data_IF_045895782368
#
_entry.id   IF_045895782368
#
_cell.length_a   1.000
_cell.length_b   1.000
_cell.length_c   1.000
_cell.angle_alpha   90.00
_cell.angle_beta   90.00
_cell.angle_gamma   90.00
#
_symmetry.space_group_name_H-M   'P 1'
#
loop_
_entity.id
_entity.type
_entity.pdbx_description
1 polymer ?
#
# COMPACT_ATOMS: atom_id res chain seq x y z
N UNK A 1 -9.18 -8.58 -0.55
CA UNK A 1 -7.98 -7.44 -1.09
C UNK A 1 -9.10 -6.70 -2.10
N UNK A 2 -8.50 -5.48 -2.46
CA UNK A 2 -9.20 -4.52 -3.62
C UNK A 2 -7.71 -3.75 -3.96
N UNK A 3 -7.82 -4.32 -5.31
CA UNK A 3 -6.51 -3.13 -5.99
C UNK A 3 -6.95 -1.88 -6.89
N UNK A 4 -6.39 -1.11 -6.92
CA UNK A 4 -6.56 0.02 -8.11
C UNK A 4 -5.67 0.02 -8.90
N UNK A 5 -5.51 0.31 -9.80
CA UNK A 5 -4.93 0.22 -11.30
C UNK A 5 -4.86 1.64 -11.77
N UNK A 6 -3.83 2.30 -11.65
CA UNK A 6 -4.33 3.73 -12.29
C UNK A 6 -3.98 3.80 -13.56
N UNK A 7 -4.67 3.85 -14.88
CA UNK A 7 -4.49 3.65 -15.94
C UNK A 7 -4.39 4.83 -17.24
N UNK A 8 -2.85 5.68 -17.17
CA UNK A 8 -2.79 7.00 -17.48
C UNK A 8 -1.71 6.97 -18.89
N UNK A 9 -1.56 5.36 -19.36
CA UNK A 9 -1.06 5.51 -20.71
C UNK A 9 0.27 5.99 -20.85
N UNK A 10 1.04 6.69 -19.78
CA UNK A 10 2.64 7.34 -19.85
C UNK A 10 3.21 6.74 -19.13
N UNK A 11 4.22 6.54 -19.28
CA UNK A 11 5.31 6.24 -18.68
C UNK A 11 6.50 7.04 -18.79
N UNK A 12 8.09 7.06 -18.06
CA UNK A 12 9.37 7.78 -17.72
C UNK A 12 9.20 8.39 -18.69
N UNK A 13 9.10 8.16 -20.03
CA UNK A 13 9.95 8.76 -21.35
C UNK A 13 9.09 9.01 -22.41
N UNK A 14 7.59 8.61 -22.09
CA UNK A 14 6.80 8.54 -23.03
C UNK A 14 5.43 7.63 -22.93
N UNK A 15 4.62 7.17 -23.97
CA UNK A 15 3.54 7.00 -24.24
C UNK A 15 3.92 5.24 -23.81
N UNK A 16 2.98 4.39 -23.21
CA UNK A 16 3.04 3.31 -23.12
C UNK A 16 2.60 2.25 -24.34
N UNK A 17 3.02 2.89 -25.90
CA UNK A 17 2.14 2.57 -26.66
C UNK A 17 3.62 1.08 -27.26
N UNK A 18 4.58 1.78 -26.63
CA UNK A 18 6.01 1.31 -26.94
C UNK A 18 6.19 -0.16 -26.46
N UNK A 19 5.47 -0.16 -24.98
CA UNK A 19 6.70 -0.78 -24.07
C UNK A 19 5.56 -1.72 -23.11
N UNK A 20 4.19 -1.20 -22.99
CA UNK A 20 2.91 -1.92 -22.43
C UNK A 20 1.82 -1.53 -22.70
N UNK A 21 1.69 -2.77 -23.98
CA UNK A 21 0.40 -2.72 -24.45
C UNK A 21 -0.56 -3.90 -24.40
N UNK A 22 -0.32 -4.65 -23.16
CA UNK A 22 -0.87 -5.62 -22.64
C UNK A 22 -2.34 -5.30 -22.34
N UNK A 23 -3.63 -6.08 -22.42
CA UNK A 23 -4.93 -6.17 -21.79
C UNK A 23 -4.62 -6.00 -20.16
N UNK A 24 -4.64 -5.45 -19.41
CA UNK A 24 -4.72 -5.65 -17.88
C UNK A 24 -6.02 -6.58 -17.57
N UNK A 25 -6.90 -5.83 -18.21
CA UNK A 25 -7.97 -6.53 -17.21
C UNK A 25 -8.42 -8.24 -17.70
N UNK A 26 -8.26 -8.25 -18.73
CA UNK A 26 -8.04 -9.58 -19.20
C UNK A 26 -7.35 -10.70 -18.26
N UNK A 27 -6.16 -9.65 -18.08
CA UNK A 27 -4.88 -10.82 -17.59
C UNK A 27 -5.40 -10.96 -15.65
N UNK A 28 -5.69 -9.65 -15.21
CA UNK A 28 -6.57 -10.26 -14.18
C UNK A 28 -7.76 -11.12 -13.82
N UNK A 29 -8.40 -10.81 -14.81
CA UNK A 29 -9.49 -11.88 -15.00
C UNK A 29 -9.24 -13.57 -15.36
N UNK A 30 -8.18 -14.05 -16.05
CA UNK A 30 -7.71 -14.66 -15.94
C UNK A 30 -7.01 -15.22 -14.89
N UNK A 31 -6.22 -14.51 -13.72
CA UNK A 31 -6.49 -14.66 -12.43
C UNK A 31 -7.75 -14.67 -11.18
N UNK A 32 -8.28 -14.69 -11.70
CA UNK A 32 -10.00 -15.07 -11.00
C UNK A 32 -10.43 -14.08 -10.01
N UNK A 33 -9.55 -12.56 -10.60
CA UNK A 33 -9.78 -11.19 -9.54
C UNK A 33 -11.19 -10.95 -10.44
N UNK A 34 -12.48 -9.92 -9.57
CA UNK A 34 -13.26 -9.29 -9.81
C UNK A 34 -12.56 -8.01 -10.71
N UNK A 35 -13.31 -7.55 -11.84
CA UNK A 35 -12.47 -6.61 -12.81
C UNK A 35 -13.62 -5.20 -12.89
N UNK A 36 -13.21 -4.36 -12.71
CA UNK A 36 -14.24 -3.02 -13.04
C UNK A 36 -13.16 -2.12 -13.43
N UNK A 37 -14.07 -1.31 -13.90
CA UNK A 37 -13.50 -0.14 -15.12
C UNK A 37 -14.28 0.82 -14.72
N UNK A 38 -13.56 1.74 -14.24
CA UNK A 38 -13.69 3.52 -14.28
C UNK A 38 -13.35 4.25 -15.77
N UNK A 39 -13.65 4.89 -16.32
CA UNK A 39 -13.56 5.51 -17.31
C UNK A 39 -12.79 7.01 -17.29
N UNK A 40 -13.61 7.68 -15.60
CA UNK A 40 -12.90 9.00 -15.68
C UNK A 40 -12.26 8.92 -14.05
N UNK A 41 -11.09 9.07 -14.07
CA UNK A 41 -10.63 9.36 -12.36
C UNK A 41 -10.88 10.66 -11.95
N UNK A 42 -11.59 11.08 -12.26
CA UNK A 42 -11.89 12.69 -11.61
C UNK A 42 -13.60 12.23 -11.32
N UNK A 43 -14.26 11.68 -12.04
CA UNK A 43 -15.62 11.01 -11.49
C UNK A 43 -15.80 10.34 -10.04
N UNK A 44 -16.12 11.11 -8.87
CA UNK A 44 -15.54 10.25 -7.50
C UNK A 44 -16.69 9.67 -7.21
N UNK A 45 -18.23 9.42 -8.09
CA UNK A 45 -19.38 8.76 -7.83
C UNK A 45 -18.82 7.58 -8.25
N UNK A 46 -18.45 7.45 -10.02
CA UNK A 46 -18.29 6.21 -10.60
C UNK A 46 -17.22 5.47 -9.47
N UNK A 47 -16.30 6.09 -9.30
CA UNK A 47 -14.67 5.57 -8.06
C UNK A 47 -15.85 5.13 -6.58
N UNK A 48 -16.55 5.76 -6.00
CA UNK A 48 -17.12 5.52 -5.15
C UNK A 48 -18.11 3.81 -5.61
N UNK A 49 -18.90 3.82 -6.50
CA UNK A 49 -19.40 3.18 -6.96
C UNK A 49 -18.98 1.68 -6.93
N UNK A 50 -17.65 1.60 -8.00
CA UNK A 50 -16.37 0.69 -8.28
C UNK A 50 -15.89 0.06 -6.67
N UNK A 51 -15.56 1.14 -5.64
CA UNK A 51 -15.49 0.59 -4.35
C UNK A 51 -16.44 -0.52 -3.79
N UNK A 52 -17.78 0.11 -3.78
CA UNK A 52 -18.35 -0.74 -3.27
C UNK A 52 -19.10 -2.20 -3.98
N UNK A 53 -18.95 -2.02 -5.09
CA UNK A 53 -19.09 -2.96 -6.17
C UNK A 53 -17.91 -4.09 -5.73
N UNK A 54 -16.57 -3.66 -5.45
CA UNK A 54 -15.64 -4.71 -5.03
C UNK A 54 -15.98 -5.03 -3.68
N UNK A 55 -16.22 -4.03 -2.77
CA UNK A 55 -16.66 -4.75 -1.00
C UNK A 55 -17.60 -5.63 -0.89
N UNK A 56 -18.55 -5.56 -2.47
CA UNK A 56 -19.94 -6.51 -1.64
C UNK A 56 -19.68 -8.05 -2.22
N UNK A 57 -18.39 -8.17 -3.37
CA UNK A 57 -17.51 -9.51 -3.55
C UNK A 57 -16.64 -10.28 -2.49
N UNK A 58 -16.87 -11.06 -1.24
CA UNK A 58 -16.04 -11.58 -0.66
C UNK A 58 -15.50 -12.68 -1.02
N UNK A 59 -15.76 -13.59 -2.35
CA UNK A 59 -15.56 -14.43 -2.65
C UNK A 59 -13.62 -14.60 -3.47
N UNK A 60 -13.50 -13.66 -4.15
CA UNK A 60 -12.23 -13.14 -5.03
C UNK A 60 -12.07 -11.87 -4.68
N UNK A 61 -10.68 -11.54 -4.93
CA UNK A 61 -9.90 -10.33 -4.86
C UNK A 61 -10.45 -9.33 -6.27
N UNK A 62 -10.70 -7.97 -6.35
CA UNK A 62 -10.90 -7.28 -7.13
C UNK A 62 -10.06 -6.20 -8.07
N UNK A 63 -10.13 -5.97 -8.49
CA UNK A 63 -9.18 -4.85 -9.64
C UNK A 63 -9.64 -3.94 -10.17
N UNK A 64 -10.07 -2.44 -9.78
CA UNK A 64 -10.07 -1.20 -9.98
C UNK A 64 -9.11 -0.63 -10.91
N UNK A 65 -10.09 -0.47 -12.04
CA UNK A 65 -9.08 -0.26 -13.17
C UNK A 65 -9.26 1.30 -13.32
N UNK A 66 -9.04 2.47 -13.23
CA UNK A 66 -9.11 3.71 -13.48
C UNK A 66 -8.21 4.28 -14.40
N UNK A 67 -8.72 4.80 -15.52
CA UNK A 67 -8.25 5.30 -16.52
C UNK A 67 -8.63 7.18 -15.82
N UNK A 68 -6.97 7.16 -15.89
CA UNK A 68 -6.77 8.94 -15.61
C UNK A 68 -5.99 9.61 -16.44
N UNK A 69 -5.13 11.16 -16.21
CA UNK A 69 -4.69 11.57 -16.94
C UNK A 69 -3.42 12.21 -16.19
N UNK A 70 -2.10 11.97 -16.04
CA UNK A 70 -1.24 12.51 -15.37
C UNK A 70 -1.13 13.64 -15.67
N UNK A 71 -0.60 14.47 -14.79
CA UNK A 71 -0.70 16.30 -14.56
C UNK A 71 -2.18 16.89 -14.71
N UNK A 72 -2.98 15.93 -14.40
CA UNK A 72 -4.25 16.72 -14.82
C UNK A 72 -4.69 18.21 -14.31
N UNK A 73 -5.10 18.88 -15.31
CA UNK A 73 -5.42 20.19 -14.68
C UNK A 73 -3.97 21.04 -15.20
N UNK A 74 -3.10 20.98 -15.41
CA UNK A 74 -1.73 21.53 -16.04
C UNK A 74 -1.95 21.63 -17.71
N UNK A 75 -2.33 22.69 -18.05
CA UNK A 75 -2.60 22.88 -19.76
C UNK A 75 -0.96 22.95 -20.16
N UNK A 76 0.58 22.59 -19.72
CA UNK A 76 1.26 22.83 -20.99
C UNK A 76 2.05 21.12 -20.69
N UNK A 77 1.67 20.62 -19.33
CA UNK A 77 2.27 19.09 -18.82
C UNK A 77 1.07 18.35 -18.79
N UNK A 78 -0.44 18.17 -18.73
CA UNK A 78 -1.25 17.20 -18.82
C UNK A 78 -0.92 15.82 -20.17
N UNK A 79 -1.21 15.01 -19.49
CA UNK A 79 -1.10 14.15 -20.60
C UNK A 79 0.45 13.23 -21.11
N UNK A 80 1.38 14.30 -20.90
CA UNK A 80 2.68 14.46 -21.68
C UNK A 80 3.33 13.76 -20.32
N UNK A 81 4.99 12.78 -20.79
CA UNK A 81 5.96 11.88 -20.00
C UNK A 81 6.67 13.15 -18.69
N UNK A 82 6.74 14.15 -19.48
CA UNK A 82 7.37 15.74 -18.60
C UNK A 82 6.71 15.70 -17.21
N UNK A 83 5.17 15.23 -17.01
CA UNK A 83 4.22 15.66 -15.40
C UNK A 83 4.89 14.26 -14.93
N UNK A 84 5.85 13.30 -15.56
CA UNK A 84 6.54 11.72 -14.47
C UNK A 84 7.63 12.49 -13.86
N UNK A 85 7.59 12.21 -12.48
CA UNK A 85 8.86 12.38 -11.85
C UNK A 85 9.67 13.94 -11.97
N UNK A 86 8.87 14.88 -12.65
CA UNK A 86 9.48 16.02 -13.00
C UNK A 86 8.60 17.12 -12.21
N UNK A 87 9.20 18.36 -11.43
CA UNK A 87 8.95 19.56 -10.76
C UNK A 87 7.83 20.08 -12.19
N UNK A 88 6.57 20.54 -12.28
CA UNK A 88 5.97 21.23 -12.49
C UNK A 88 6.55 22.33 -13.15
N UNK A 89 7.18 23.29 -12.09
CA UNK A 89 7.30 24.72 -12.29
C UNK A 89 6.55 25.56 -12.21
N UNK A 90 7.38 26.88 -11.67
CA UNK A 90 6.32 27.67 -10.76
C UNK A 90 4.75 28.29 -11.62
N UNK A 91 5.75 28.10 -12.87
CA UNK A 91 4.65 29.31 -13.92
C UNK A 91 3.32 28.33 -14.50
N UNK A 92 4.40 26.90 -14.48
CA UNK A 92 2.79 25.66 -14.05
C UNK A 92 2.08 25.54 -13.32
N UNK A 93 2.66 25.64 -12.05
CA UNK A 93 1.26 25.76 -11.02
C UNK A 93 0.43 26.85 -10.82
N UNK A 94 0.87 27.71 -11.49
CA UNK A 94 0.03 29.36 -10.97
C UNK A 94 -0.98 28.61 -12.30
N UNK A 95 -0.61 28.26 -13.20
CA UNK A 95 -1.60 28.19 -14.32
C UNK A 95 -2.59 26.47 -14.26
N UNK A 96 -2.25 25.78 -13.54
CA UNK A 96 -2.64 24.37 -13.12
C UNK A 96 -4.20 25.08 -12.17
N UNK A 97 -3.74 26.40 -11.05
CA UNK A 97 -4.62 26.53 -10.11
C UNK A 97 -5.38 27.17 -10.82
N UNK A 98 -4.87 27.94 -11.78
CA UNK A 98 -6.26 29.00 -12.09
C UNK A 98 -6.83 28.38 -12.88
N UNK A 99 -6.48 26.98 -13.62
CA UNK A 99 -7.41 25.96 -14.81
C UNK A 99 -8.38 25.04 -13.81
N UNK A 100 -7.99 24.90 -12.55
CA UNK A 100 -8.85 23.66 -11.92
C UNK A 100 -9.58 24.94 -10.86
N UNK A 101 -10.07 26.01 -10.71
CA UNK A 101 -10.36 27.24 -10.30
C UNK A 101 -10.11 26.80 -9.12
N UNK A 102 -8.56 26.91 -8.54
CA UNK A 102 -8.08 26.32 -6.61
C UNK A 102 -8.25 27.94 -5.98
N UNK A 103 -8.85 27.56 -5.17
CA UNK A 103 -9.62 28.63 -4.28
C UNK A 103 -8.07 29.69 -2.96
N UNK A 104 -6.84 29.32 -2.91
CA UNK A 104 -5.82 29.37 -2.46
C UNK A 104 -4.28 29.77 -3.60
N UNK A 105 -4.14 30.86 -2.93
CA UNK A 105 -3.09 31.80 -4.17
C UNK A 105 -1.68 31.42 -3.20
N UNK A 106 -1.40 31.00 -2.05
CA UNK A 106 -0.24 31.02 -1.43
C UNK A 106 0.18 29.42 -1.78
N UNK A 107 1.70 29.35 -1.85
CA UNK A 107 2.02 27.91 -1.47
C UNK A 107 1.61 26.95 -0.17
N UNK A 108 1.30 25.69 -0.46
CA UNK A 108 0.75 25.17 1.15
C UNK A 108 -0.17 25.75 1.73
N UNK A 109 -0.96 26.64 1.06
CA UNK A 109 -2.33 26.87 1.29
C UNK A 109 -3.22 25.64 1.47
N UNK A 110 -3.92 25.99 2.41
CA UNK A 110 -5.72 24.80 2.35
C UNK A 110 -6.44 25.59 2.57
N UNK A 111 -7.98 25.64 2.20
CA UNK A 111 -8.87 26.43 2.55
C UNK A 111 -9.60 25.54 4.05
N UNK A 112 -9.81 26.71 4.85
CA UNK A 112 -10.33 26.25 6.42
C UNK A 112 -11.55 24.80 6.19
N UNK A 113 -12.23 24.89 5.55
CA UNK A 113 -13.36 23.60 5.11
C UNK A 113 -12.34 22.55 5.21
N UNK A 114 -11.19 22.28 4.55
CA UNK A 114 -10.55 20.89 4.30
C UNK A 114 -9.91 21.06 5.71
N UNK A 115 -9.37 21.49 6.55
CA UNK A 115 -8.91 21.60 7.91
C UNK A 115 -10.16 21.09 8.73
N UNK A 116 -11.52 22.04 8.81
CA UNK A 116 -12.56 21.44 9.33
C UNK A 116 -12.58 20.28 9.47
N UNK A 117 -12.85 19.70 7.64
CA UNK A 117 -13.25 18.33 7.60
C UNK A 117 -12.43 17.14 8.41
N UNK A 118 -10.67 17.10 8.27
CA UNK A 118 -9.91 16.54 8.48
C UNK A 118 -9.90 16.39 9.74
N UNK A 119 -10.69 17.54 10.60
CA UNK A 119 -10.54 17.49 12.19
C UNK A 119 -11.19 16.42 12.60
N UNK A 120 -12.73 16.99 12.04
CA UNK A 120 -14.14 16.16 11.92
C UNK A 120 -13.63 14.18 11.90
N UNK A 121 -12.62 13.81 10.84
CA UNK A 121 -12.59 12.76 11.12
C UNK A 121 -11.17 12.16 11.91
N UNK A 122 -10.55 13.19 12.71
CA UNK A 122 -9.63 12.76 13.23
C UNK A 122 -10.31 12.33 14.47
N UNK A 123 -10.93 13.13 15.06
CA UNK A 123 -12.27 13.08 16.44
C UNK A 123 -13.10 11.43 16.37
N UNK A 124 -13.37 11.27 15.12
CA UNK A 124 -13.95 10.20 15.24
C UNK A 124 -13.05 9.12 15.12
N UNK A 125 -11.77 8.80 14.31
CA UNK A 125 -10.71 7.76 14.16
C UNK A 125 -10.03 7.85 15.57
N UNK A 126 -10.04 8.94 16.35
CA UNK A 126 -9.71 8.73 17.94
C UNK A 126 -10.76 7.78 18.75
N UNK A 127 -11.87 8.11 18.36
CA UNK A 127 -13.02 7.16 19.51
C UNK A 127 -12.88 5.92 19.04
N UNK A 128 -12.42 5.95 17.58
CA UNK A 128 -12.60 4.43 17.22
C UNK A 128 -11.42 3.39 18.04
N UNK A 129 -10.25 4.54 18.09
CA UNK A 129 -8.82 3.87 18.49
C UNK A 129 -9.24 3.48 20.27
N UNK A 130 -10.09 4.48 21.27
CA UNK A 130 -10.52 4.50 22.25
C UNK A 130 -11.22 3.29 22.50
N UNK A 131 -12.24 2.91 21.48
CA UNK A 131 -12.82 1.53 21.58
C UNK A 131 -11.98 0.20 21.42
N UNK A 132 -10.91 0.62 20.40
CA UNK A 132 -10.33 -0.52 20.22
C UNK A 132 -9.12 -0.52 21.86
N UNK A 133 -8.51 0.05 22.12
CA UNK A 133 -8.16 -0.15 23.32
C UNK A 133 -8.63 -0.55 24.97
N UNK A 134 -9.89 -0.25 24.72
CA UNK A 134 -10.92 -0.67 26.14
C UNK A 134 -11.27 -2.17 25.46
N UNK A 135 -11.18 -2.35 24.15
CA UNK A 135 -11.42 -3.98 24.04
C UNK A 135 -10.19 -4.66 24.22
N UNK A 136 -8.87 -3.85 23.71
CA UNK A 136 -7.59 -4.65 24.10
C UNK A 136 -7.34 -4.98 25.80
N UNK A 137 -7.28 -3.89 26.39
CA UNK A 137 -7.14 -4.34 27.84
C UNK A 137 -8.17 -5.16 28.27
N UNK A 138 -9.40 -5.57 28.07
CA UNK A 138 -10.66 -6.41 28.42
C UNK A 138 -9.91 -7.60 28.05
N UNK A 139 -9.77 -7.58 26.52
CA UNK A 139 -9.21 -8.90 26.19
C UNK A 139 -7.56 -9.49 26.72
N UNK A 140 -6.67 -8.66 27.34
CA UNK A 140 -5.19 -9.03 28.14
C UNK A 140 -5.50 -9.11 29.45
N UNK A 141 -6.50 -8.65 29.92
CA UNK A 141 -7.27 -8.47 31.25
C UNK A 141 -7.40 -10.22 31.44
N UNK A 142 -8.46 -11.00 30.31
CA UNK A 142 -8.89 -12.42 30.72
C UNK A 142 -7.83 -13.09 30.12
N UNK A 143 -6.52 -12.61 29.11
CA UNK A 143 -6.11 -13.75 28.42
C UNK A 143 -4.89 -13.17 28.69
N UNK A 144 -3.92 -12.93 30.10
CA UNK A 144 -2.55 -12.60 30.11
C UNK A 144 -1.65 -13.14 29.49
N UNK A 145 -1.51 -14.14 29.25
CA UNK A 145 -0.56 -15.39 28.37
C UNK A 145 -0.17 -14.79 26.65
N UNK A 146 -1.57 -14.07 26.26
CA UNK A 146 -1.73 -13.36 24.85
C UNK A 146 -0.88 -12.55 24.73
N UNK A 147 -1.09 -11.65 26.07
CA UNK A 147 -0.29 -9.91 26.26
C UNK A 147 1.29 -10.23 25.47
N UNK A 148 1.89 -11.45 26.62
CA UNK A 148 3.32 -11.45 26.32
C UNK A 148 3.73 -11.79 24.82
N UNK A 149 2.30 -12.92 24.28
CA UNK A 149 2.62 -13.01 22.71
C UNK A 149 2.60 -12.08 22.14
N UNK A 150 1.51 -11.20 22.20
CA UNK A 150 1.38 -9.66 21.55
C UNK A 150 2.89 -8.97 21.61
N UNK A 151 3.07 -8.90 22.36
CA UNK A 151 4.62 -7.49 22.79
C UNK A 151 5.88 -8.13 21.74
N UNK A 152 5.53 -9.77 22.10
CA UNK A 152 6.92 -10.39 21.25
C UNK A 152 6.35 -10.32 19.44
N UNK A 153 5.27 -10.36 19.59
CA UNK A 153 5.15 -9.81 17.72
C UNK A 153 5.13 -8.68 16.90
N UNK A 154 4.48 -7.33 18.12
CA UNK A 154 4.91 -6.69 17.58
C UNK A 154 5.92 -5.45 17.94
N UNK A 155 7.01 -6.03 19.34
CA UNK A 155 7.85 -4.96 19.74
C UNK A 155 9.12 -6.00 19.20
N UNK A 156 9.20 -7.35 19.03
CA UNK A 156 10.35 -8.07 18.46
C UNK A 156 10.68 -9.05 19.64
N UNK A 157 11.73 -10.17 19.45
CA UNK A 157 12.17 -11.31 19.88
C UNK A 157 13.31 -10.61 20.27
N UNK A 158 13.74 -11.02 22.00
CA UNK A 158 15.06 -11.23 22.32
C UNK A 158 15.67 -12.46 21.24
N UNK A 159 16.37 -12.44 20.35
CA UNK A 159 17.38 -13.74 20.37
C UNK A 159 18.45 -13.61 20.91
N UNK A 160 18.84 -12.81 21.59
CA UNK A 160 20.38 -13.43 22.21
C UNK A 160 20.87 -14.40 22.71
N UNK A 161 19.84 -15.48 23.54
CA UNK A 161 20.62 -16.69 23.73
C UNK A 161 20.58 -17.78 22.27
N UNK A 162 20.36 -17.31 20.79
CA UNK A 162 20.76 -18.23 19.79
C UNK A 162 21.81 -17.71 19.22
N UNK A 163 21.76 -16.26 19.12
CA UNK A 163 22.87 -16.04 18.72
C UNK A 163 24.03 -15.87 19.33
N UNK A 164 24.13 -16.05 21.49
CA UNK A 164 25.16 -16.60 21.68
C UNK A 164 25.54 -18.39 21.68
N UNK A 165 24.49 -18.76 21.12
CA UNK A 165 24.84 -20.19 21.74
C UNK A 165 25.87 -20.87 20.33
N UNK A 166 26.65 -21.73 21.21
CA UNK A 166 27.51 -22.68 19.98
C UNK A 166 26.63 -23.02 18.56
N UNK A 167 25.51 -23.43 18.81
CA UNK A 167 24.90 -24.43 17.98
C UNK A 167 24.59 -23.51 16.73
N UNK A 168 24.32 -21.91 16.77
CA UNK A 168 23.81 -20.90 16.24
C UNK A 168 25.00 -20.98 14.87
N UNK A 169 26.27 -20.79 15.55
CA UNK A 169 28.03 -20.26 14.97
C UNK A 169 28.34 -21.95 14.48
N UNK A 170 28.00 -23.12 15.00
CA UNK A 170 28.22 -24.59 14.38
C UNK A 170 28.74 -24.64 13.08
N UNK A 171 30.38 -24.58 12.60
CA UNK A 171 30.35 -24.84 10.93
C UNK A 171 30.29 -26.33 10.99
N UNK A 172 29.89 -26.86 9.57
CA UNK A 172 29.34 -28.59 9.29
C UNK A 172 31.06 -28.25 9.20
N UNK A 173 30.84 -30.46 9.04
CA UNK A 173 32.50 -30.51 8.80
C UNK A 173 32.64 -30.60 7.06
N UNK A 174 31.73 -30.67 6.23
CA UNK A 174 32.25 -30.43 5.05
C UNK A 174 31.57 -29.24 4.45
N UNK A 175 31.90 -28.80 3.49
CA UNK A 175 31.40 -27.57 2.39
C UNK A 175 29.61 -28.39 2.00
N UNK A 176 28.95 -26.90 2.40
CA UNK A 176 27.20 -27.59 1.92
C UNK A 176 27.62 -26.10 1.07
N UNK A 177 26.37 -26.10 0.13
CA UNK A 177 25.74 -25.34 -0.61
C UNK A 177 25.16 -23.93 -0.04
N UNK A 178 25.42 -22.53 0.39
CA UNK A 178 24.85 -21.81 1.34
C UNK A 178 23.49 -21.29 0.96
N UNK A 179 22.40 -22.21 0.32
CA UNK A 179 21.03 -22.26 0.47
C UNK A 179 20.65 -22.76 1.48
N UNK A 180 21.14 -23.89 1.78
CA UNK A 180 21.16 -25.09 3.09
C UNK A 180 21.34 -24.45 4.05
N UNK A 181 23.00 -24.00 4.17
CA UNK A 181 22.95 -23.09 5.28
C UNK A 181 22.21 -21.96 5.63
N UNK A 182 21.85 -21.37 4.77
CA UNK A 182 20.13 -20.68 4.86
C UNK A 182 19.28 -20.91 5.70
N UNK A 183 18.77 -22.06 5.10
CA UNK A 183 17.40 -22.69 5.55
C UNK A 183 17.99 -23.53 6.65
N UNK A 184 19.05 -23.89 7.26
CA UNK A 184 19.60 -24.55 8.70
C UNK A 184 19.25 -23.12 9.58
N UNK A 185 19.45 -22.31 9.22
CA UNK A 185 19.79 -20.81 9.98
C UNK A 185 18.42 -20.48 10.49
N UNK A 186 17.45 -20.25 9.05
CA UNK A 186 15.76 -19.90 9.24
C UNK A 186 14.87 -20.68 10.18
N UNK A 187 15.44 -21.76 9.98
CA UNK A 187 14.58 -23.07 10.79
C UNK A 187 15.30 -22.47 11.89
N UNK A 188 16.35 -22.45 12.68
CA UNK A 188 16.78 -22.06 14.01
C UNK A 188 16.07 -20.29 14.79
N UNK A 189 15.77 -19.69 13.30
CA UNK A 189 15.38 -18.37 13.81
C UNK A 189 14.38 -18.43 13.80
N UNK A 190 13.55 -19.19 13.38
CA UNK A 190 11.65 -19.48 13.41
C UNK A 190 11.54 -20.26 15.03
N UNK A 191 12.20 -21.17 15.44
CA UNK A 191 11.91 -21.81 16.77
C UNK A 191 12.48 -19.97 17.63
N UNK A 192 12.93 -19.86 17.57
CA UNK A 192 13.17 -18.57 18.34
C UNK A 192 12.04 -17.16 18.22
N UNK A 193 11.87 -16.95 17.09
CA UNK A 193 10.88 -15.95 16.30
C UNK A 193 9.59 -16.36 15.55
N UNK A 194 8.65 -17.19 16.16
CA UNK A 194 7.24 -18.09 15.72
C UNK A 194 6.64 -17.13 14.71
N UNK A 195 7.29 -15.84 14.50
CA UNK A 195 5.83 -14.99 13.29
C UNK A 195 6.91 -15.11 12.21
N UNK A 196 8.05 -15.63 11.95
CA UNK A 196 8.52 -15.64 11.07
C UNK A 196 8.11 -16.45 10.08
N UNK A 197 7.71 -15.56 8.87
CA UNK A 197 7.41 -16.39 7.52
C UNK A 197 7.66 -16.40 6.65
N UNK A 198 8.00 -17.63 5.77
CA UNK A 198 8.80 -17.14 4.81
C UNK A 198 8.41 -18.21 3.65
N UNK A 199 8.60 -18.41 2.45
CA UNK A 199 8.26 -19.23 1.36
C UNK A 199 9.19 -19.45 0.03
N UNK A 200 9.50 -20.48 -0.58
CA UNK A 200 10.06 -20.30 -1.77
C UNK A 200 9.45 -20.35 -3.06
N UNK A 201 8.88 -19.36 -3.84
CA UNK A 201 7.84 -19.58 -4.62
C UNK A 201 8.70 -20.18 -5.98
N UNK A 202 8.29 -21.81 -6.21
CA UNK A 202 9.39 -22.50 -7.51
C UNK A 202 8.47 -22.01 -8.73
#
# INVERSE_FOLDING_TARGET
LIVFYDSNNISIEGSTDIAFTEDVVTRFKAFGFQTIEVEDGNDLEAIGKAIEEAKADKTRPSLIKVNTLIGYGCPAKQGKASAHGEPLGVDNVAALKENINWPCKGDFEVPKEVYDHYKELADNMAKAEDKWNELFAAYVEKYPEMKELWDNYFDGYDMSDLFNSDEYWAKGDKPEATRSTSGTILNMIKKAMPNLIGGLIL
#
